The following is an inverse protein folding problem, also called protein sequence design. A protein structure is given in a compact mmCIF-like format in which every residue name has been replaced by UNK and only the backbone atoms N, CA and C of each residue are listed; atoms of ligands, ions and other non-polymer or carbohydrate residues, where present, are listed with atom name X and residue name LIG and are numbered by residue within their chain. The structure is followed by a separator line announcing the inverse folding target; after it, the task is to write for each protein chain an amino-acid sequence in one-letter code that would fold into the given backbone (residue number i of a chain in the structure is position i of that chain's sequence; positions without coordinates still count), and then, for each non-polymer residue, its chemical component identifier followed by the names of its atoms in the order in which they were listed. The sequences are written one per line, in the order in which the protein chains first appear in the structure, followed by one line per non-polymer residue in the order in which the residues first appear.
data_IF_723166370342
#
_entry.id   IF_723166370342
#
_cell.length_a   1.000
_cell.length_b   1.000
_cell.length_c   1.000
_cell.angle_alpha   90.00
_cell.angle_beta   90.00
_cell.angle_gamma   90.00
#
_symmetry.space_group_name_H-M   'P 1'
#
loop_
_entity.id
_entity.type
_entity.pdbx_description
1 polymer ?
#
# COMPACT_ATOMS: atom_id res chain seq x y z
N UNK A 1 -24.47 -23.76 -12.65
CA UNK A 1 -23.48 -24.84 -11.94
C UNK A 1 -22.92 -23.82 -11.41
N UNK A 2 -22.96 -23.79 -9.32
CA UNK A 2 -22.05 -22.81 -8.32
C UNK A 2 -21.27 -23.44 -8.58
N UNK A 3 -19.48 -22.12 -8.75
CA UNK A 3 -18.24 -22.70 -8.36
C UNK A 3 -18.17 -22.40 -6.98
N UNK A 4 -18.48 -23.80 -6.31
CA UNK A 4 -17.89 -23.95 -5.24
C UNK A 4 -16.02 -24.24 -5.10
N UNK A 5 -15.30 -23.07 -4.10
CA UNK A 5 -14.23 -22.92 -4.17
C UNK A 5 -14.13 -23.75 -2.59
N UNK A 6 -13.25 -24.84 -3.47
CA UNK A 6 -12.65 -25.76 -1.97
C UNK A 6 -11.77 -24.70 -1.66
N UNK A 7 -11.61 -24.76 -0.09
CA UNK A 7 -10.51 -24.14 0.78
C UNK A 7 -9.76 -25.09 1.22
N UNK A 8 -10.04 -26.49 1.71
CA UNK A 8 -9.95 -27.08 3.02
C UNK A 8 -10.21 -28.54 2.61
N UNK A 9 -9.29 -29.59 2.39
CA UNK A 9 -9.60 -30.88 2.36
C UNK A 9 -8.30 -31.75 3.61
N UNK A 10 -9.12 -32.72 4.19
CA UNK A 10 -8.21 -32.87 5.25
C UNK A 10 -8.86 -34.20 6.30
N UNK A 11 -8.70 -34.40 7.42
CA UNK A 11 -9.30 -35.30 8.30
C UNK A 11 -9.60 -34.49 9.49
N UNK A 12 -10.72 -34.67 9.75
CA UNK A 12 -10.90 -34.90 11.69
C UNK A 12 -11.47 -35.87 12.48
N UNK A 13 -11.27 -36.00 13.61
CA UNK A 13 -11.35 -36.37 14.80
C UNK A 13 -12.73 -36.21 15.23
N UNK A 14 -13.70 -37.20 15.66
CA UNK A 14 -14.60 -36.98 16.51
C UNK A 14 -14.72 -37.41 17.56
N UNK A 15 -14.59 -36.87 18.95
CA UNK A 15 -14.29 -37.40 19.97
C UNK A 15 -15.83 -38.54 20.10
N UNK A 16 -15.48 -39.51 20.45
CA UNK A 16 -16.86 -40.48 20.65
C UNK A 16 -16.62 -41.15 21.98
N UNK A 17 -15.85 -41.32 22.87
CA UNK A 17 -15.60 -41.31 24.04
C UNK A 17 -14.24 -40.88 24.79
N UNK A 18 -14.66 -40.09 25.83
CA UNK A 18 -13.69 -39.26 26.47
C UNK A 18 -12.50 -40.52 27.49
N UNK A 19 -11.79 -39.72 28.07
CA UNK A 19 -10.53 -40.70 28.78
C UNK A 19 -11.49 -41.34 29.99
N UNK A 20 -12.16 -42.49 30.36
CA UNK A 20 -12.24 -43.16 31.33
C UNK A 20 -10.30 -43.56 32.11
N UNK A 21 -11.18 -44.43 33.87
CA UNK A 21 -9.77 -44.81 34.51
C UNK A 21 -9.15 -45.66 33.98
N UNK A 22 -9.87 -46.70 32.46
CA UNK A 22 -9.23 -48.21 32.07
C UNK A 22 -9.15 -48.10 30.41
N UNK A 23 -9.36 -47.09 29.89
CA UNK A 23 -8.80 -46.73 28.72
C UNK A 23 -8.58 -45.36 28.44
N UNK A 24 -7.86 -44.93 27.02
CA UNK A 24 -7.57 -43.30 26.29
C UNK A 24 -9.09 -43.04 25.81
N UNK A 25 -8.47 -42.14 25.19
CA UNK A 25 -10.01 -41.69 24.64
C UNK A 25 -10.67 -42.30 23.05
N UNK A 26 -11.78 -42.49 22.87
CA UNK A 26 -11.89 -43.29 21.69
C UNK A 26 -12.26 -42.15 20.31
N UNK A 27 -11.89 -41.92 19.12
CA UNK A 27 -11.87 -41.47 18.28
C UNK A 27 -12.25 -41.47 16.97
N UNK A 28 -13.25 -41.46 16.25
CA UNK A 28 -14.02 -41.37 14.71
C UNK A 28 -13.27 -40.74 13.88
N UNK A 29 -12.62 -41.62 12.76
CA UNK A 29 -12.07 -40.88 12.05
C UNK A 29 -12.84 -40.22 10.95
N UNK A 30 -13.18 -38.96 10.80
CA UNK A 30 -14.46 -38.38 9.25
C UNK A 30 -13.11 -37.52 8.52
N UNK A 31 -13.69 -37.76 6.97
CA UNK A 31 -13.16 -36.78 6.00
C UNK A 31 -13.70 -35.42 6.33
N UNK A 32 -13.28 -34.45 6.54
CA UNK A 32 -13.56 -32.65 6.23
C UNK A 32 -13.13 -31.87 5.09
N UNK A 33 -14.17 -31.10 4.68
CA UNK A 33 -13.77 -30.51 3.72
C UNK A 33 -14.21 -29.10 3.88
N UNK A 34 -13.89 -27.94 3.95
CA UNK A 34 -14.39 -26.67 3.87
C UNK A 34 -14.43 -26.14 2.68
N UNK A 35 -15.58 -25.40 1.72
CA UNK A 35 -15.86 -24.94 0.69
C UNK A 35 -16.76 -23.69 0.96
N UNK A 36 -16.64 -22.50 -0.24
CA UNK A 36 -17.31 -21.18 -0.34
C UNK A 36 -18.55 -21.65 -1.00
N UNK A 37 -20.11 -21.59 -0.63
CA UNK A 37 -20.81 -21.79 -1.69
C UNK A 37 -21.58 -20.94 -1.74
N UNK A 38 -22.19 -20.13 -3.01
CA UNK A 38 -22.89 -19.27 -2.80
C UNK A 38 -24.90 -20.12 -2.95
N UNK A 39 -25.40 -19.79 -2.06
CA UNK A 39 -25.99 -21.22 -1.52
C UNK A 39 -27.34 -20.29 -2.37
N UNK A 40 -28.82 -20.64 -2.66
CA UNK A 40 -29.60 -19.90 -3.77
C UNK A 40 -30.31 -18.64 -2.78
N UNK A 41 -30.20 -18.63 -1.21
CA UNK A 41 -31.27 -17.90 -0.67
C UNK A 41 -30.08 -16.68 -0.05
N UNK A 42 -28.98 -16.50 -0.12
CA UNK A 42 -28.06 -15.86 0.35
C UNK A 42 -27.03 -14.82 -1.34
N UNK A 43 -27.37 -13.22 -0.76
CA UNK A 43 -26.06 -13.29 -2.12
C UNK A 43 -24.96 -12.85 -1.60
N UNK A 44 -24.21 -13.47 -0.66
CA UNK A 44 -22.75 -13.64 -0.36
C UNK A 44 -22.66 -14.90 -0.13
N UNK A 45 -21.47 -15.67 -0.98
CA UNK A 45 -20.83 -16.66 -0.14
C UNK A 45 -20.57 -17.38 0.93
N UNK A 46 -21.50 -18.20 1.52
CA UNK A 46 -21.26 -18.95 2.81
C UNK A 46 -19.93 -19.80 2.74
N UNK A 47 -19.62 -20.22 3.93
CA UNK A 47 -18.64 -20.76 4.35
C UNK A 47 -19.57 -22.14 4.96
N UNK A 48 -19.01 -23.10 4.06
CA UNK A 48 -20.06 -24.38 4.45
C UNK A 48 -18.82 -25.62 4.37
N UNK A 49 -18.78 -26.19 5.54
CA UNK A 49 -18.21 -27.39 6.18
C UNK A 49 -18.98 -28.54 5.87
N UNK A 50 -18.23 -29.85 4.94
CA UNK A 50 -18.59 -30.80 5.35
C UNK A 50 -17.75 -32.06 6.07
N UNK A 51 -18.66 -32.73 6.87
CA UNK A 51 -17.95 -34.15 7.47
C UNK A 51 -18.48 -34.71 7.70
N UNK A 52 -17.80 -35.58 6.70
CA UNK A 52 -18.49 -37.55 6.46
C UNK A 52 -19.29 -37.25 5.32
N UNK A 53 -20.63 -37.72 5.59
CA UNK A 53 -21.85 -37.51 4.71
C UNK A 53 -22.37 -35.78 4.92
N UNK A 54 -22.35 -35.53 5.82
CA UNK A 54 -23.41 -33.95 6.53
C UNK A 54 -22.72 -32.71 6.02
N UNK A 55 -23.42 -31.83 5.68
CA UNK A 55 -23.28 -30.26 5.22
C UNK A 55 -23.02 -29.21 6.53
N UNK A 56 -22.87 -28.39 6.88
CA UNK A 56 -23.07 -27.62 7.79
C UNK A 56 -22.33 -26.39 7.29
N UNK A 57 -23.47 -25.56 7.65
CA UNK A 57 -22.94 -23.66 7.58
C UNK A 57 -22.41 -23.36 8.75
N UNK A 58 -20.92 -22.94 8.53
CA UNK A 58 -20.10 -22.36 10.01
C UNK A 58 -20.62 -20.95 10.27
N UNK A 59 -20.94 -20.89 11.46
CA UNK A 59 -21.69 -19.52 12.17
C UNK A 59 -19.73 -18.90 12.21
N UNK A 60 -19.79 -19.25 13.36
CA UNK A 60 -18.31 -19.04 14.14
C UNK A 60 -17.26 -19.77 14.56
N UNK A 61 -16.01 -19.98 14.60
CA UNK A 61 -15.20 -20.57 14.91
C UNK A 61 -13.89 -20.37 15.81
N UNK A 62 -13.77 -21.36 16.93
CA UNK A 62 -12.52 -21.04 17.55
C UNK A 62 -11.46 -22.28 18.17
N UNK A 63 -10.48 -21.73 18.55
CA UNK A 63 -9.69 -22.76 18.67
C UNK A 63 -10.14 -22.99 20.65
N UNK A 64 -10.03 -24.27 21.18
CA UNK A 64 -10.63 -25.03 22.29
C UNK A 64 -9.08 -26.03 22.90
N UNK A 65 -9.31 -26.38 24.14
CA UNK A 65 -8.77 -26.82 24.65
C UNK A 65 -8.80 -28.44 24.69
N UNK A 66 -8.62 -29.13 23.99
CA UNK A 66 -8.43 -30.36 23.55
C UNK A 66 -8.48 -31.28 24.84
N UNK A 67 -7.38 -31.39 25.77
CA UNK A 67 -7.48 -31.86 27.14
C UNK A 67 -8.12 -31.70 28.13
N UNK A 68 -9.13 -30.44 27.92
CA UNK A 68 -10.30 -30.49 29.15
C UNK A 68 -11.20 -31.55 28.30
N UNK A 69 -11.22 -31.64 27.34
CA UNK A 69 -12.31 -32.24 26.55
C UNK A 69 -12.55 -33.27 26.53
N UNK A 70 -10.96 -33.76 26.13
CA UNK A 70 -10.66 -35.33 26.29
C UNK A 70 -10.57 -36.07 27.48
N UNK A 71 -10.46 -35.83 28.25
CA UNK A 71 -10.17 -35.61 30.18
C UNK A 71 -8.77 -36.24 30.01
N UNK A 72 -8.07 -35.96 29.01
CA UNK A 72 -6.32 -36.46 29.03
C UNK A 72 -5.45 -35.47 28.95
N UNK A 73 -4.74 -35.55 29.88
CA UNK A 73 -3.39 -34.25 30.38
C UNK A 73 -2.43 -34.37 29.49
N UNK A 74 -2.64 -35.59 28.64
CA UNK A 74 -2.06 -36.54 27.30
C UNK A 74 -2.47 -35.99 26.07
N UNK A 75 -3.18 -35.48 25.56
CA UNK A 75 -3.63 -35.32 24.68
C UNK A 75 -2.81 -34.72 23.87
N UNK A 76 -2.70 -35.14 22.47
CA UNK A 76 -1.83 -35.07 21.43
C UNK A 76 -2.66 -34.29 20.34
N UNK A 77 -4.06 -34.29 19.81
CA UNK A 77 -4.94 -34.39 19.32
C UNK A 77 -5.06 -32.62 19.47
N UNK A 78 -5.50 -31.42 19.08
CA UNK A 78 -5.96 -29.94 18.54
C UNK A 78 -7.58 -30.18 18.60
N UNK A 79 -8.37 -29.06 19.70
CA UNK A 79 -9.69 -29.18 19.16
C UNK A 79 -9.93 -27.68 19.11
N UNK A 80 -10.80 -28.00 18.01
CA UNK A 80 -11.67 -26.56 17.38
C UNK A 80 -13.22 -27.10 17.82
N UNK A 81 -13.61 -25.74 18.36
CA UNK A 81 -15.09 -25.65 18.76
C UNK A 81 -15.61 -24.82 17.68
N UNK A 82 -17.01 -25.82 17.38
CA UNK A 82 -17.42 -24.34 15.43
C UNK A 82 -18.75 -24.19 16.49
N UNK A 83 -19.60 -23.54 16.01
CA UNK A 83 -21.14 -23.32 16.00
C UNK A 83 -21.38 -23.13 14.68
N UNK A 84 -22.47 -24.27 14.43
CA UNK A 84 -22.55 -24.40 13.24
C UNK A 84 -24.28 -25.28 12.88
N UNK A 85 -24.83 -24.79 11.88
CA UNK A 85 -26.25 -24.77 11.23
C UNK A 85 -26.16 -26.26 10.19
N UNK A 86 -26.86 -27.57 10.69
CA UNK A 86 -26.76 -28.42 9.16
C UNK A 86 -27.46 -27.78 8.36
N UNK A 87 -26.83 -27.97 7.13
CA UNK A 87 -27.61 -27.11 5.95
C UNK A 87 -28.84 -27.83 5.48
N UNK A 88 -28.95 -29.14 5.45
CA UNK A 88 -30.39 -29.30 5.30
C UNK A 88 -31.96 -28.58 6.33
N UNK A 89 -31.28 -28.22 7.56
CA UNK A 89 -32.22 -27.82 8.66
C UNK A 89 -32.01 -26.07 7.84
N UNK A 90 -31.24 -25.57 7.61
CA UNK A 90 -30.93 -24.21 7.03
C UNK A 90 -31.94 -24.30 5.68
N UNK A 91 -31.86 -25.31 4.96
CA UNK A 91 -32.97 -25.24 3.49
C UNK A 91 -34.59 -25.54 4.11
N UNK A 92 -34.62 -26.46 4.96
CA UNK A 92 -36.35 -26.56 5.41
C UNK A 92 -36.51 -25.42 6.30
N UNK A 93 -35.62 -24.75 7.49
CA UNK A 93 -36.09 -23.48 7.84
C UNK A 93 -36.60 -22.63 6.87
N UNK A 94 -35.60 -22.34 5.85
CA UNK A 94 -35.90 -21.53 4.86
C UNK A 94 -37.44 -21.57 4.30
N UNK A 95 -37.71 -22.69 4.05
CA UNK A 95 -38.86 -23.51 3.07
C UNK A 95 -40.21 -23.02 3.45
N UNK A 96 -39.88 -23.27 5.16
CA UNK A 96 -41.07 -23.23 6.12
C UNK A 96 -41.16 -21.75 6.66
N UNK A 97 -40.18 -20.69 6.44
CA UNK A 97 -40.27 -19.97 7.46
C UNK A 97 -39.94 -19.72 8.56
N UNK A 98 -38.90 -20.86 9.01
CA UNK A 98 -39.07 -21.16 10.69
C UNK A 98 -37.65 -20.79 11.15
N UNK A 99 -37.15 -20.65 12.01
CA UNK A 99 -35.42 -20.63 12.84
C UNK A 99 -34.95 -22.00 12.18
N UNK A 100 -33.93 -21.57 11.81
CA UNK A 100 -33.00 -23.28 12.04
C UNK A 100 -32.13 -22.97 13.07
N UNK A 101 -31.64 -23.87 13.95
CA UNK A 101 -31.05 -24.48 14.87
C UNK A 101 -29.85 -24.69 15.06
N UNK A 102 -29.20 -23.38 16.23
CA UNK A 102 -27.44 -23.50 15.98
C UNK A 102 -27.15 -25.03 16.85
N UNK A 103 -25.95 -25.72 16.48
CA UNK A 103 -25.49 -26.16 17.46
C UNK A 103 -23.74 -26.45 17.36
N UNK A 104 -23.24 -26.89 18.53
CA UNK A 104 -22.00 -26.63 18.63
C UNK A 104 -21.22 -28.08 18.33
N UNK A 105 -20.41 -28.24 17.60
CA UNK A 105 -19.39 -29.03 16.54
C UNK A 105 -18.17 -28.91 17.69
N UNK A 106 -17.94 -30.06 17.61
CA UNK A 106 -16.43 -30.15 18.40
C UNK A 106 -15.77 -31.24 17.58
N UNK A 107 -14.30 -30.35 16.56
CA UNK A 107 -13.55 -31.00 16.04
C UNK A 107 -12.16 -31.22 16.70
N UNK A 108 -11.59 -32.09 16.14
CA UNK A 108 -9.89 -32.58 16.76
C UNK A 108 -9.12 -32.69 15.25
N UNK A 109 -7.70 -32.92 15.56
CA UNK A 109 -6.91 -32.64 14.32
C UNK A 109 -5.92 -32.68 15.32
N UNK A 110 -4.79 -33.75 14.40
CA UNK A 110 -3.57 -34.23 14.57
C UNK A 110 -2.48 -33.12 15.40
N UNK A 111 -2.56 -31.80 14.37
CA UNK A 111 -1.33 -30.51 14.34
C UNK A 111 -1.76 -29.42 14.31
N UNK A 112 -1.31 -29.03 15.34
CA UNK A 112 -1.42 -27.20 15.27
C UNK A 112 -1.46 -26.45 14.47
N UNK A 113 -0.84 -26.81 13.18
CA UNK A 113 -0.48 -25.98 11.83
C UNK A 113 -1.93 -25.94 10.87
N UNK A 114 -2.17 -27.30 10.69
CA UNK A 114 -3.41 -27.64 10.38
C UNK A 114 -4.76 -27.16 11.08
N UNK A 115 -4.67 -26.96 12.29
CA UNK A 115 -5.99 -26.32 13.13
C UNK A 115 -5.73 -24.92 12.77
N UNK A 116 -4.64 -24.31 12.65
CA UNK A 116 -4.55 -22.98 12.50
C UNK A 116 -5.03 -22.24 10.51
N UNK A 117 -4.42 -23.30 10.12
CA UNK A 117 -5.44 -23.19 9.05
C UNK A 117 -6.55 -23.48 8.27
N UNK A 118 -6.94 -24.46 8.98
CA UNK A 118 -8.43 -24.92 9.34
C UNK A 118 -9.58 -23.77 9.61
N UNK A 119 -9.19 -23.28 10.57
CA UNK A 119 -9.58 -21.70 11.47
C UNK A 119 -9.49 -20.81 10.54
N UNK A 120 -8.32 -20.56 9.91
CA UNK A 120 -8.27 -19.27 8.68
C UNK A 120 -9.27 -19.72 7.53
N UNK A 121 -9.19 -21.09 6.81
CA UNK A 121 -10.43 -21.07 5.94
C UNK A 121 -11.59 -21.52 6.43
N UNK A 122 -11.97 -21.79 7.73
CA UNK A 122 -13.60 -21.91 8.58
C UNK A 122 -13.76 -19.94 8.70
N UNK A 123 -12.92 -19.24 8.82
CA UNK A 123 -13.26 -17.63 9.49
C UNK A 123 -13.47 -16.91 8.10
N UNK A 124 -13.05 -17.47 6.76
CA UNK A 124 -13.14 -16.92 5.66
C UNK A 124 -12.10 -15.32 5.55
N UNK A 125 -11.67 -14.38 4.70
CA UNK A 125 -10.84 -13.55 4.54
C UNK A 125 -11.75 -12.19 4.86
N UNK A 126 -13.45 -12.13 5.34
CA UNK A 126 -13.94 -11.32 5.87
C UNK A 126 -13.54 -10.69 7.56
N UNK A 127 -12.79 -12.11 8.13
CA UNK A 127 -12.39 -11.78 9.72
C UNK A 127 -11.18 -11.41 9.42
N UNK A 128 -10.44 -11.16 8.54
CA UNK A 128 -9.00 -10.44 8.52
C UNK A 128 -8.66 -9.34 8.50
N UNK A 129 -10.42 -8.26 7.33
CA UNK A 129 -10.96 -7.23 7.98
C UNK A 129 -11.01 -7.08 8.93
N UNK A 130 -12.20 -7.72 9.81
CA UNK A 130 -12.90 -7.27 10.61
C UNK A 130 -11.80 -7.59 12.37
N UNK A 131 -11.30 -8.80 12.27
CA UNK A 131 -9.74 -8.78 13.09
C UNK A 131 -8.94 -7.88 13.16
N UNK A 132 -8.57 -7.16 11.42
CA UNK A 132 -7.51 -6.42 11.75
C UNK A 132 -8.49 -4.88 12.51
N UNK A 133 -9.69 -4.87 11.68
CA UNK A 133 -10.38 -3.64 12.39
C UNK A 133 -10.56 -3.74 14.76
N UNK A 134 -10.47 -5.33 14.73
CA UNK A 134 -10.92 -5.40 16.12
C UNK A 134 -9.11 -5.48 17.17
N UNK A 135 -8.51 -6.06 16.26
CA UNK A 135 -6.90 -6.15 16.62
C UNK A 135 -6.64 -4.38 16.32
N UNK A 136 -6.70 -3.87 15.78
CA UNK A 136 -6.94 -2.12 15.32
C UNK A 136 -7.60 -1.53 16.56
N UNK A 137 -7.99 -2.30 17.68
CA UNK A 137 -8.63 -1.96 18.53
C UNK A 137 -8.04 -1.91 19.82
N UNK A 138 -6.80 -2.46 19.71
CA UNK A 138 -6.00 -2.52 21.12
C UNK A 138 -4.69 -2.08 20.80
N UNK A 139 -4.13 -1.14 19.35
CA UNK A 139 -2.58 -0.74 18.97
C UNK A 139 -3.33 0.91 19.59
N UNK A 140 -2.27 1.13 20.88
CA UNK A 140 -3.06 2.77 21.47
C UNK A 140 -3.05 3.54 19.88
N UNK A 141 -4.29 4.33 20.26
CA UNK A 141 -4.31 5.16 18.79
C UNK A 141 -3.09 6.25 18.31
N UNK A 142 -2.05 6.82 19.73
CA UNK A 142 -1.25 7.25 19.45
C UNK A 142 0.29 6.29 18.52
N UNK A 143 0.34 5.31 18.28
CA UNK A 143 1.22 4.56 17.95
C UNK A 143 0.87 3.82 16.66
N UNK A 144 -0.59 4.13 16.25
CA UNK A 144 -0.68 4.14 14.31
C UNK A 144 -0.76 5.61 14.03
N UNK A 145 -1.08 6.47 14.55
CA UNK A 145 -0.76 7.78 14.74
C UNK A 145 0.79 8.62 13.82
N UNK A 146 1.64 7.80 14.87
CA UNK A 146 3.20 7.42 14.34
C UNK A 146 3.66 6.72 13.59
N UNK A 147 3.04 5.33 13.31
CA UNK A 147 3.83 4.87 12.28
C UNK A 147 3.56 5.44 10.70
N UNK A 148 1.86 5.86 10.65
CA UNK A 148 1.82 6.38 9.62
C UNK A 148 2.02 7.66 9.26
N UNK A 149 2.52 8.90 10.50
CA UNK A 149 3.70 9.66 10.26
C UNK A 149 4.89 9.72 10.26
N UNK A 150 5.64 8.77 10.74
CA UNK A 150 6.85 8.08 10.18
C UNK A 150 6.50 7.45 8.55
N UNK A 151 5.65 6.97 8.03
CA UNK A 151 5.57 6.31 6.36
C UNK A 151 5.34 7.58 5.52
N UNK A 152 4.38 8.49 6.29
CA UNK A 152 4.65 9.85 5.75
C UNK A 152 5.79 10.43 5.23
N UNK A 153 6.54 10.77 6.20
CA UNK A 153 8.04 11.42 6.53
C UNK A 153 9.01 10.72 5.47
N UNK A 154 9.17 9.30 5.65
CA UNK A 154 10.24 8.57 4.60
C UNK A 154 9.22 8.46 2.90
N UNK A 155 7.85 8.31 2.90
CA UNK A 155 7.60 8.91 1.52
C UNK A 155 8.46 10.65 0.78
N UNK A 156 8.17 11.50 2.11
CA UNK A 156 8.46 12.74 1.67
C UNK A 156 10.33 12.53 1.11
N UNK A 157 11.18 11.78 1.80
CA UNK A 157 12.56 11.91 1.61
C UNK A 157 12.61 11.30 0.39
N UNK A 158 11.54 10.04 0.36
CA UNK A 158 11.90 9.30 -1.26
C UNK A 158 11.34 10.35 -2.75
N UNK A 159 11.08 11.15 -2.22
CA UNK A 159 9.91 11.45 -3.35
C UNK A 159 10.78 12.72 -3.96
N UNK A 160 10.95 12.46 -5.64
CA UNK A 160 11.78 13.38 -6.32
C UNK A 160 11.45 14.55 -6.72
N UNK A 161 9.83 14.78 -6.85
CA UNK A 161 9.12 16.00 -6.76
C UNK A 161 9.00 17.01 -5.31
N UNK A 162 9.28 18.02 -5.42
CA UNK A 162 9.56 18.72 -4.25
C UNK A 162 7.88 19.36 -3.61
N UNK A 163 7.20 19.38 -4.94
CA UNK A 163 5.28 19.76 -4.52
C UNK A 163 5.10 18.77 -3.64
N UNK A 164 5.09 17.12 -4.09
CA UNK A 164 4.68 16.33 -3.51
C UNK A 164 5.12 16.16 -1.91
N UNK A 165 6.65 16.43 -2.17
CA UNK A 165 7.13 16.22 -0.51
C UNK A 165 7.08 17.16 0.09
N UNK A 166 6.48 18.33 -0.03
CA UNK A 166 6.19 19.74 0.53
C UNK A 166 4.61 18.96 1.29
N UNK A 167 3.78 18.46 0.44
CA UNK A 167 2.39 17.66 1.29
C UNK A 167 3.07 16.89 1.71
N UNK A 168 3.51 15.97 1.54
CA UNK A 168 4.27 14.43 2.16
C UNK A 168 4.60 15.14 3.87
N UNK A 169 5.43 16.38 3.74
CA UNK A 169 6.22 16.65 5.33
C UNK A 169 5.04 17.61 5.81
N UNK A 170 4.07 17.91 5.29
CA UNK A 170 2.80 18.59 5.98
C UNK A 170 1.38 17.58 6.95
N UNK A 171 1.39 16.64 6.02
CA UNK A 171 1.09 15.13 6.47
C UNK A 171 1.68 14.71 7.68
N UNK A 172 2.82 14.19 7.58
CA UNK A 172 4.05 14.12 8.40
C UNK A 172 3.70 14.94 9.64
N UNK A 173 3.56 16.30 9.85
CA UNK A 173 3.76 17.04 10.74
C UNK A 173 2.20 17.14 11.15
N UNK A 174 1.39 17.19 11.03
CA UNK A 174 0.02 16.73 11.52
C UNK A 174 0.15 15.19 12.01
N UNK A 175 0.10 14.11 11.53
CA UNK A 175 0.11 13.22 12.39
C UNK A 175 1.21 13.14 13.20
N UNK A 176 2.25 13.86 13.38
CA UNK A 176 2.99 13.84 14.76
C UNK A 176 2.20 15.06 16.05
N UNK A 177 1.70 15.77 15.30
CA UNK A 177 0.45 16.69 16.42
C UNK A 177 -0.23 16.07 16.58
N UNK A 178 -1.03 15.11 16.29
CA UNK A 178 -2.27 14.40 16.25
C UNK A 178 -1.70 13.20 17.41
N UNK A 179 -0.65 12.75 17.04
CA UNK A 179 0.09 11.76 18.02
C UNK A 179 0.57 12.42 19.38
N UNK A 180 0.96 13.87 19.56
CA UNK A 180 1.75 14.30 20.46
C UNK A 180 0.60 14.59 21.35
N UNK A 181 -0.91 14.25 21.51
CA UNK A 181 -2.19 14.67 22.09
C UNK A 181 -2.40 13.37 22.81
N UNK A 182 -2.06 11.82 22.06
CA UNK A 182 -2.50 11.10 22.58
C UNK A 182 -1.40 10.15 23.76
N UNK A 183 -0.32 10.78 23.00
CA UNK A 183 0.88 10.05 24.29
C UNK A 183 1.26 10.76 25.78
N UNK A 184 0.65 10.05 26.91
CA UNK A 184 0.74 9.86 27.89
C UNK A 184 2.00 10.36 28.52
N UNK A 185 2.94 10.19 28.36
CA UNK A 185 4.64 10.44 28.84
C UNK A 185 4.85 11.89 28.31
N UNK A 186 5.33 12.74 29.33
CA UNK A 186 6.00 14.04 29.11
C UNK A 186 7.09 14.08 27.94
N UNK A 187 7.76 13.06 28.14
CA UNK A 187 9.68 12.84 27.60
C UNK A 187 9.19 12.25 25.99
N UNK A 188 8.39 11.54 25.90
CA UNK A 188 7.86 11.33 24.43
C UNK A 188 7.33 12.71 23.87
N UNK A 189 6.58 13.34 24.55
CA UNK A 189 5.69 15.00 24.26
C UNK A 189 6.76 15.67 23.43
N UNK A 190 8.06 15.90 24.48
CA UNK A 190 9.01 16.99 24.23
C UNK A 190 9.44 16.06 22.78
N UNK A 191 9.91 14.79 22.84
CA UNK A 191 10.61 14.66 21.36
C UNK A 191 9.70 14.92 20.15
N UNK A 192 8.05 14.55 20.20
CA UNK A 192 7.39 14.75 18.94
C UNK A 192 7.43 16.27 18.81
N UNK A 193 7.51 17.24 20.32
CA UNK A 193 7.66 18.88 19.99
C UNK A 193 8.74 19.29 19.07
N UNK A 194 9.91 18.74 19.32
CA UNK A 194 11.04 18.49 18.53
C UNK A 194 11.48 18.40 17.49
N UNK A 195 10.55 17.49 17.01
CA UNK A 195 10.86 16.60 15.79
C UNK A 195 9.62 17.28 14.88
N UNK A 196 8.60 17.97 15.34
CA UNK A 196 7.46 19.24 14.38
C UNK A 196 8.72 20.48 14.77
N UNK A 197 9.41 21.03 15.25
CA UNK A 197 9.93 22.34 15.04
C UNK A 197 10.68 21.49 14.13
N UNK A 198 11.81 20.65 14.12
CA UNK A 198 12.51 20.66 12.92
C UNK A 198 12.21 20.45 11.52
N UNK A 199 10.39 19.40 11.30
CA UNK A 199 9.51 19.02 9.92
C UNK A 199 9.07 21.26 9.69
N UNK A 200 8.85 21.52 10.44
CA UNK A 200 8.02 22.65 10.15
C UNK A 200 9.29 24.03 9.77
N UNK A 201 10.54 23.77 10.02
CA UNK A 201 11.94 24.57 9.21
C UNK A 201 12.21 23.95 7.70
N UNK A 202 12.18 22.46 7.77
CA UNK A 202 12.06 22.14 6.46
C UNK A 202 10.67 22.07 6.08
N UNK A 203 9.47 22.66 5.85
CA UNK A 203 8.47 22.79 5.35
C UNK A 203 9.24 24.22 4.53
N UNK A 204 9.62 24.88 5.60
CA UNK A 204 9.71 26.95 5.65
C UNK A 204 10.62 26.74 4.37
N UNK A 205 11.48 25.93 4.24
CA UNK A 205 12.12 25.68 3.62
C UNK A 205 12.17 25.43 1.84
N UNK A 206 11.30 24.18 1.87
CA UNK A 206 10.98 23.57 0.56
C UNK A 206 9.50 24.88 0.31
N UNK A 207 8.63 25.48 1.09
CA UNK A 207 7.89 26.41 0.22
C UNK A 207 8.57 27.76 -0.44
N UNK A 208 10.00 27.61 0.70
CA UNK A 208 10.92 29.13 -0.43
C UNK A 208 11.10 28.53 -1.45
N UNK A 209 11.75 27.29 -1.54
CA UNK A 209 12.65 26.52 -2.86
C UNK A 209 11.50 26.57 -3.87
N UNK A 210 10.11 26.32 -3.55
CA UNK A 210 8.99 26.13 -4.54
C UNK A 210 8.48 27.37 -5.13
N UNK A 211 8.13 28.44 -3.96
CA UNK A 211 8.11 29.62 -4.59
C UNK A 211 9.46 30.62 -5.31
N UNK A 212 10.47 30.32 -4.85
CA UNK A 212 11.71 31.02 -5.94
C UNK A 212 12.01 30.23 -7.42
N UNK A 213 11.15 28.48 -7.47
CA UNK A 213 11.07 28.23 -8.51
C UNK A 213 9.88 28.21 -9.29
N UNK A 214 9.08 28.59 -8.90
CA UNK A 214 7.55 29.24 -9.61
C UNK A 214 7.89 30.56 -10.15
N UNK A 215 8.68 31.47 -9.28
CA UNK A 215 9.18 32.83 -9.48
C UNK A 215 9.98 33.03 -10.96
N UNK A 216 11.12 31.75 -10.53
CA UNK A 216 12.15 31.51 -11.55
C UNK A 216 11.33 31.09 -12.82
N UNK A 217 10.44 30.04 -12.92
CA UNK A 217 9.46 29.87 -14.10
C UNK A 217 8.85 30.96 -14.76
N UNK A 218 8.16 32.17 -13.96
CA UNK A 218 7.42 33.02 -14.30
C UNK A 218 8.63 34.24 -15.09
N UNK A 219 9.67 33.66 -14.93
CA UNK A 219 11.27 35.18 -14.92
C UNK A 219 11.81 34.37 -16.54
N UNK A 220 11.35 33.19 -17.25
CA UNK A 220 11.43 33.02 -18.31
C UNK A 220 11.26 33.71 -19.45
N UNK A 221 11.91 34.15 -20.24
CA UNK A 221 11.27 35.38 -21.55
C UNK A 221 10.60 33.56 -22.02
N UNK A 222 9.37 34.12 -22.54
CA UNK A 222 8.53 33.10 -23.31
C UNK A 222 9.49 32.28 -24.16
N UNK A 223 9.64 31.34 -24.18
CA UNK A 223 10.15 30.06 -25.25
C UNK A 223 9.55 30.70 -26.70
N UNK A 224 10.36 31.34 -26.95
CA UNK A 224 9.89 31.67 -28.44
C UNK A 224 9.91 30.52 -29.45
N UNK A 225 8.76 30.03 -29.57
CA UNK A 225 8.38 28.62 -30.78
C UNK A 225 9.80 28.52 -31.42
N UNK A 226 9.96 27.65 -31.40
CA UNK A 226 11.16 26.98 -32.44
C UNK A 226 10.91 27.54 -33.94
N UNK A 227 9.73 27.28 -34.59
CA UNK A 227 9.32 27.83 -35.27
C UNK A 227 9.35 29.30 -35.85
N UNK A 228 9.42 30.02 -34.81
CA UNK A 228 9.26 31.13 -34.59
C UNK A 228 10.79 31.98 -34.76
N UNK A 229 11.90 31.57 -34.37
CA UNK A 229 12.81 32.00 -34.64
C UNK A 229 13.75 30.95 -35.65
N UNK A 230 13.19 29.83 -36.49
CA UNK A 230 13.72 29.56 -38.03
C UNK A 230 12.97 30.41 -39.10
N UNK A 231 11.68 31.38 -38.54
CA UNK A 231 10.99 32.72 -39.32
C UNK A 231 12.05 33.83 -39.20
N UNK A 232 12.54 34.03 -38.04
CA UNK A 232 13.81 35.16 -37.64
C UNK A 232 14.88 34.48 -38.04
N UNK A 233 15.44 33.58 -38.59
CA UNK A 233 17.12 33.23 -38.97
C UNK A 233 16.54 33.33 -40.11
N UNK A 234 15.21 32.93 -40.93
CA UNK A 234 15.06 32.72 -42.66
C UNK A 234 15.23 34.22 -42.79
N UNK A 235 14.71 35.21 -42.26
CA UNK A 235 14.91 36.90 -42.26
C UNK A 235 16.00 37.15 -42.37
N UNK A 236 16.53 37.14 -41.22
CA UNK A 236 17.96 37.84 -41.34
C UNK A 236 19.29 36.91 -42.25
N UNK A 237 18.64 35.85 -42.58
CA UNK A 237 19.17 35.79 -44.09
C UNK A 237 19.10 36.13 -45.43
N UNK A 238 17.96 35.99 -45.61
CA UNK A 238 17.14 37.20 -46.65
C UNK A 238 18.14 38.33 -46.68
N UNK A 239 18.14 39.00 -45.18
CA UNK A 239 18.29 40.57 -45.05
C UNK A 239 20.60 40.57 -45.09
N UNK A 240 21.16 39.63 -44.98
CA UNK A 240 21.92 39.31 -45.20
C UNK A 240 22.47 38.86 -46.77
N UNK A 241 21.37 38.27 -47.57
CA UNK A 241 21.85 37.97 -49.05
C UNK A 241 21.38 39.41 -49.57
N UNK A 242 20.48 40.40 -48.97
CA UNK A 242 20.43 42.04 -49.76
C UNK A 242 21.05 43.27 -49.79
N UNK A 243 22.44 42.96 -48.97
CA UNK A 243 23.06 43.35 -48.59
C UNK A 243 24.73 43.11 -49.30
N UNK A 244 24.44 41.55 -49.33
CA UNK A 244 25.67 41.57 -50.08
C UNK A 244 25.68 42.09 -51.78
N UNK A 245 24.40 41.95 -52.32
CA UNK A 245 23.94 42.18 -53.54
C UNK A 245 24.57 43.26 -53.74
N UNK A 246 24.25 44.46 -52.97
CA UNK A 246 24.57 45.69 -53.27
C UNK A 246 25.75 46.79 -53.17
N UNK A 247 26.89 46.02 -52.23
CA UNK A 247 27.97 46.47 -51.80
C UNK A 247 29.17 45.90 -52.58
N UNK A 248 28.79 45.13 -53.22
CA UNK A 248 30.07 43.68 -54.35
C UNK A 248 30.62 44.51 -55.54
N UNK A 249 29.91 45.97 -55.91
CA UNK A 249 30.22 46.71 -57.25
C UNK A 249 31.04 47.30 -57.30
N UNK A 250 31.58 48.14 -56.79
CA UNK A 250 32.52 49.31 -57.84
C UNK A 250 33.85 49.92 -56.90
N UNK A 251 33.85 50.05 -55.42
CA UNK A 251 34.27 51.41 -55.12
C UNK A 251 36.09 50.62 -54.71
N UNK A 252 36.45 49.82 -54.99
CA UNK A 252 37.50 49.25 -53.41
C UNK A 252 39.12 49.04 -54.43
N UNK A 253 38.91 48.51 -55.45
CA UNK A 253 39.87 48.61 -56.17
C UNK A 253 40.83 49.45 -56.66
N UNK A 254 40.34 50.95 -57.03
CA UNK A 254 40.79 52.12 -57.61
C UNK A 254 41.99 52.53 -56.23
N UNK A 255 41.06 52.68 -55.37
CA UNK A 255 41.31 53.21 -54.02
C UNK A 255 42.92 51.67 -53.49
N UNK A 256 42.96 50.82 -53.38
CA UNK A 256 43.85 50.28 -53.40
C UNK A 256 45.09 50.19 -54.02
N UNK A 257 44.73 50.35 -55.55
CA UNK A 257 46.10 50.62 -56.45
C UNK A 257 46.52 51.84 -56.15
N UNK A 258 46.25 52.76 -55.67
CA UNK A 258 46.55 54.12 -55.23
C UNK A 258 47.86 54.35 -53.87
N UNK A 259 47.64 53.66 -53.25
CA UNK A 259 48.14 53.55 -51.90
C UNK A 259 49.40 52.84 -51.73
N UNK A 260 49.10 51.95 -52.82
CA UNK A 260 50.92 50.76 -53.66
C UNK A 260 51.65 51.78 -53.85
N UNK A 261 51.83 52.74 -54.58
CA UNK A 261 52.62 53.64 -55.52
C UNK A 261 53.60 54.49 -54.66
N UNK A 262 53.12 54.95 -53.18
CA UNK A 262 53.43 55.90 -52.50
C UNK A 262 54.22 55.58 -51.55
N UNK A 263 54.46 54.44 -50.94
CA UNK A 263 55.65 54.35 -49.60
C UNK A 263 56.74 54.00 -50.08
N UNK A 264 57.91 54.88 -50.52
CA UNK A 264 59.46 54.64 -50.47
C UNK A 264 59.95 55.29 -49.10
N UNK A 265 60.48 54.27 -47.91
CA UNK A 265 61.39 54.77 -47.09
C UNK A 265 60.81 55.58 -45.74
N UNK A 266 61.24 55.16 -44.73
CA UNK A 266 60.98 55.53 -43.36
C UNK A 266 61.18 54.51 -42.33
N UNK A 267 62.53 55.19 -41.00
CA UNK A 267 63.39 53.80 -40.69
C UNK A 267 62.90 53.57 -39.17
N UNK A 268 63.49 52.06 -38.54
CA UNK A 268 63.21 51.21 -37.66
C UNK A 268 63.70 52.08 -36.61
N UNK A 269 63.51 51.83 -35.49
CA UNK A 269 63.86 52.43 -34.19
C UNK A 269 64.73 51.30 -33.23
N UNK A 270 66.04 51.96 -32.34
CA UNK A 270 66.65 51.25 -32.30
C UNK A 270 66.47 50.52 -31.12
N UNK A 271 67.27 49.11 -30.53
CA UNK A 271 67.56 48.14 -29.74
C UNK A 271 68.76 48.33 -28.76
N UNK A 272 67.63 48.27 -27.56
CA UNK A 272 68.17 47.99 -26.25
C UNK A 272 67.73 46.92 -25.37
#
# INVERSE_FOLDING_TARGET
MASSGLLFQGTAWLLVEGKTTFYSPRYSEEPVSVSRQLLPFWNQPQVVLQLGQTEYLVLTSSPADASKRSGDAKETKKLLQLTVRPLDDVRRAQLYQTAARAQVLELFVDVEHTRDRLLRCLLGERQQLQQQEEKEGDIEPGKRLLDDAFAALERAQQSGDKVAALGLYKEAERGFYEAEKVVPDERSREFLRARRGDLQRTIRGLEREVDQAARRGLSAPPTMDISARLEELRRFAAQQDTVEVQQGNRTDLAARLAALKNEKAGPAPPVD
#
